data_IF_202410142220
#
_entry.id   IF_202410142220
#
_cell.length_a   1.000
_cell.length_b   1.000
_cell.length_c   1.000
_cell.angle_alpha   90.00
_cell.angle_beta   90.00
_cell.angle_gamma   90.00
#
_symmetry.space_group_name_H-M   'P 1'
#
loop_
_entity.id
_entity.type
_entity.pdbx_description
1 polymer ?
#
# COMPACT_ATOMS: atom_id res chain seq x y z
N UNK A 1 3.55 -42.55 -19.05
CA UNK A 1 3.40 -41.54 -18.11
C UNK A 1 2.21 -40.79 -18.12
N UNK A 2 1.29 -41.60 -17.51
CA UNK A 2 -0.30 -40.89 -17.45
C UNK A 2 -0.36 -39.31 -17.64
N UNK A 3 -1.51 -38.89 -18.25
CA UNK A 3 -1.97 -37.76 -18.79
C UNK A 3 -2.91 -37.19 -17.51
N UNK A 4 -3.49 -37.98 -16.20
CA UNK A 4 -3.57 -37.77 -15.26
C UNK A 4 -3.08 -37.22 -13.91
N UNK A 5 -1.17 -37.54 -14.16
CA UNK A 5 -0.50 -37.31 -14.07
C UNK A 5 0.64 -35.72 -13.86
N UNK A 6 0.43 -35.81 -15.93
CA UNK A 6 0.41 -34.29 -15.71
C UNK A 6 -0.59 -32.99 -15.81
N UNK A 7 -1.74 -33.69 -15.34
CA UNK A 7 -2.88 -32.92 -15.14
C UNK A 7 -3.09 -32.38 -13.74
N UNK A 8 -2.72 -33.46 -12.82
CA UNK A 8 -1.95 -33.32 -11.35
C UNK A 8 -0.78 -32.11 -11.37
N UNK A 9 0.25 -32.47 -12.19
CA UNK A 9 1.28 -31.48 -12.55
C UNK A 9 0.82 -29.87 -13.13
N UNK A 10 -0.53 -30.05 -13.77
CA UNK A 10 -0.92 -29.17 -13.98
C UNK A 10 -2.09 -28.66 -13.03
N UNK A 11 -1.79 -29.40 -11.82
CA UNK A 11 -2.60 -28.26 -10.77
C UNK A 11 -1.71 -27.48 -10.22
N UNK A 12 -1.91 -26.29 -10.58
CA UNK A 12 -1.34 -24.76 -10.91
C UNK A 12 -0.61 -24.45 -9.98
N UNK A 13 0.90 -24.50 -10.01
CA UNK A 13 2.13 -24.09 -9.31
C UNK A 13 1.47 -22.34 -9.03
N UNK A 14 1.33 -22.51 -7.65
CA UNK A 14 0.97 -20.93 -7.03
C UNK A 14 2.22 -20.04 -6.92
N UNK A 15 1.74 -19.00 -8.22
CA UNK A 15 2.80 -18.10 -8.50
C UNK A 15 2.45 -17.08 -7.67
N UNK A 16 3.83 -15.93 -7.11
CA UNK A 16 4.22 -15.17 -6.29
C UNK A 16 4.37 -13.72 -7.37
N UNK A 17 3.83 -13.28 -7.54
CA UNK A 17 3.33 -11.51 -8.27
C UNK A 17 3.81 -10.45 -6.98
N UNK A 18 4.45 -9.72 -7.66
CA UNK A 18 4.46 -8.22 -7.03
C UNK A 18 4.90 -7.62 -7.83
N UNK A 19 3.73 -6.63 -7.17
CA UNK A 19 2.81 -5.49 -7.84
C UNK A 19 3.65 -3.81 -7.34
N UNK A 20 5.06 -3.31 -7.95
CA UNK A 20 5.50 -2.46 -6.87
C UNK A 20 4.54 -1.08 -6.93
N UNK A 21 3.22 -1.14 -7.50
CA UNK A 21 2.74 0.53 -7.79
C UNK A 21 3.41 0.98 -8.40
N UNK A 22 2.70 1.63 -9.25
CA UNK A 22 3.36 2.90 -10.12
C UNK A 22 3.79 4.12 -9.94
N UNK A 23 2.27 4.55 -9.06
CA UNK A 23 3.17 5.93 -8.13
C UNK A 23 3.95 5.95 -7.37
N UNK A 24 3.70 4.83 -6.32
CA UNK A 24 4.94 4.69 -5.89
C UNK A 24 6.30 4.56 -6.41
N UNK A 25 6.98 3.62 -7.51
CA UNK A 25 7.73 3.94 -7.91
C UNK A 25 8.57 5.22 -8.52
N UNK A 26 7.41 5.62 -8.93
CA UNK A 26 7.71 7.36 -9.11
C UNK A 26 7.98 8.09 -8.37
N UNK A 27 7.56 7.78 -7.06
CA UNK A 27 7.83 8.71 -6.15
C UNK A 27 9.12 8.64 -5.21
N UNK A 28 9.55 6.91 -5.22
CA UNK A 28 10.41 6.37 -4.28
C UNK A 28 11.11 5.32 -5.18
N UNK A 29 11.51 5.86 -6.42
CA UNK A 29 12.43 5.21 -7.26
C UNK A 29 13.25 4.20 -6.61
N UNK A 30 14.04 4.72 -6.14
CA UNK A 30 15.41 3.87 -5.92
C UNK A 30 15.20 2.28 -4.44
N UNK A 31 13.89 3.07 -3.16
CA UNK A 31 13.37 2.05 -2.30
C UNK A 31 12.45 0.77 -3.22
N UNK A 32 11.98 1.48 -4.10
CA UNK A 32 10.95 0.30 -5.40
C UNK A 32 12.19 -0.47 -6.37
N UNK A 33 13.60 0.09 -6.67
CA UNK A 33 13.85 -0.63 -7.44
C UNK A 33 14.56 -2.20 -6.07
N UNK A 34 15.30 -1.55 -4.92
CA UNK A 34 15.68 -2.65 -3.81
C UNK A 34 14.44 -3.28 -3.48
N UNK A 35 13.27 -3.20 -3.41
CA UNK A 35 12.30 -3.73 -2.57
C UNK A 35 12.06 -4.69 -4.01
N UNK A 36 12.23 -4.52 -5.14
CA UNK A 36 11.90 -4.90 -6.53
C UNK A 36 13.27 -6.49 -6.58
N UNK A 37 14.41 -6.08 -6.48
CA UNK A 37 15.03 -6.76 -6.09
C UNK A 37 14.94 -7.89 -5.37
N UNK A 38 14.68 -7.42 -4.11
CA UNK A 38 14.32 -8.55 -3.20
C UNK A 38 13.31 -9.89 -3.66
N UNK A 39 12.34 -8.94 -4.63
CA UNK A 39 10.45 -9.71 -4.42
C UNK A 39 11.37 -10.71 -5.90
N UNK A 40 12.31 -10.57 -6.46
CA UNK A 40 12.58 -11.20 -7.49
C UNK A 40 13.60 -12.71 -6.96
N UNK A 41 14.39 -12.06 -6.05
CA UNK A 41 15.33 -13.21 -5.39
C UNK A 41 14.23 -14.34 -4.48
N UNK A 42 12.96 -13.43 -3.90
CA UNK A 42 11.84 -14.31 -3.64
C UNK A 42 11.50 -15.46 -4.55
N UNK A 43 11.86 -14.90 -5.92
CA UNK A 43 10.74 -16.05 -7.14
C UNK A 43 9.55 -15.33 -7.44
N UNK A 44 9.33 -14.32 -7.11
CA UNK A 44 8.21 -13.30 -7.81
C UNK A 44 8.43 -12.72 -9.20
N UNK A 45 7.38 -12.50 -9.96
CA UNK A 45 7.16 -12.24 -11.39
C UNK A 45 7.10 -10.56 -10.83
N UNK A 46 7.35 -10.07 -12.08
CA UNK A 46 6.82 -8.38 -11.33
C UNK A 46 6.18 -8.03 -12.49
N UNK A 47 4.46 -7.31 -11.94
CA UNK A 47 3.88 -7.06 -12.56
C UNK A 47 3.91 -5.23 -12.15
N UNK A 48 3.72 -4.51 -13.42
CA UNK A 48 3.88 -3.23 -12.83
C UNK A 48 3.21 -1.95 -12.73
N UNK A 49 1.08 -2.91 -13.25
CA UNK A 49 0.24 -1.59 -12.88
C UNK A 49 -0.80 -2.96 -12.82
N UNK A 50 -1.63 -2.21 -11.82
CA UNK A 50 -3.18 -3.06 -11.04
C UNK A 50 -4.18 -2.36 -12.30
N UNK A 51 -3.72 -1.31 -12.95
CA UNK A 51 -4.61 -1.19 -14.08
C UNK A 51 -4.35 -1.53 -15.21
N UNK A 52 -3.84 -2.69 -15.34
CA UNK A 52 -3.83 -3.50 -17.10
C UNK A 52 -5.29 -4.09 -16.73
N UNK A 53 -6.02 -4.42 -18.20
CA UNK A 53 -7.31 -4.45 -18.86
C UNK A 53 -7.01 -5.96 -18.93
N UNK A 54 -5.96 -6.64 -19.48
CA UNK A 54 -5.88 -8.20 -19.49
C UNK A 54 -5.91 -8.51 -18.40
N UNK A 55 -6.08 -10.20 -18.27
CA UNK A 55 -5.67 -11.00 -17.18
C UNK A 55 -4.69 -11.28 -16.86
N UNK A 56 -4.17 -11.11 -15.56
CA UNK A 56 -2.22 -11.25 -15.54
C UNK A 56 -2.52 -12.60 -13.92
N UNK A 57 -3.31 -12.77 -13.15
CA UNK A 57 -3.45 -13.43 -12.03
C UNK A 57 -4.17 -14.22 -12.18
N UNK A 58 -4.04 -16.04 -11.66
CA UNK A 58 -4.65 -17.10 -12.08
C UNK A 58 -5.42 -17.23 -10.41
N UNK A 59 -6.32 -18.21 -10.19
CA UNK A 59 -6.83 -18.17 -8.80
C UNK A 59 -6.00 -18.71 -7.37
N UNK A 60 -5.24 -19.40 -7.79
CA UNK A 60 -4.31 -19.28 -6.71
C UNK A 60 -2.94 -18.54 -6.74
N UNK A 61 -2.75 -17.75 -7.15
CA UNK A 61 -1.66 -16.91 -7.34
C UNK A 61 -1.92 -15.87 -5.83
N UNK A 62 -0.37 -15.46 -5.28
CA UNK A 62 -0.20 -14.69 -4.35
C UNK A 62 0.23 -13.38 -5.12
N UNK A 63 -0.62 -12.56 -4.99
CA UNK A 63 -0.08 -10.96 -5.44
C UNK A 63 0.62 -10.15 -3.93
N UNK A 64 2.05 -9.70 -4.31
CA UNK A 64 2.02 -8.57 -3.06
C UNK A 64 2.49 -7.72 -3.80
N UNK A 65 1.79 -6.25 -2.73
CA UNK A 65 2.17 -5.05 -3.18
C UNK A 65 1.90 -3.78 -2.46
N UNK A 66 2.47 -2.68 -2.76
CA UNK A 66 2.97 -1.29 -1.98
C UNK A 66 1.83 -0.29 -1.83
N UNK A 67 0.87 -1.36 -2.48
CA UNK A 67 -0.19 0.82 -2.73
C UNK A 67 -1.55 0.11 -2.58
N UNK A 68 -2.04 1.08 -1.55
CA UNK A 68 -3.42 0.36 -1.22
C UNK A 68 -4.02 0.57 -2.11
N UNK A 69 -4.31 1.71 -3.04
CA UNK A 69 -5.26 1.32 -4.29
C UNK A 69 -5.50 0.46 -5.06
N UNK A 70 -3.85 0.29 -5.93
CA UNK A 70 -3.63 -0.97 -6.17
C UNK A 70 -4.73 -2.29 -5.60
N UNK A 71 -4.45 -2.56 -4.18
CA UNK A 71 -5.30 -3.88 -3.48
C UNK A 71 -6.50 -3.59 -3.49
N UNK A 72 -7.23 -2.66 -3.28
CA UNK A 72 -8.58 -2.52 -3.73
C UNK A 72 -9.15 -2.69 -4.89
N UNK A 73 -8.08 -2.25 -6.32
CA UNK A 73 -8.51 -2.42 -7.44
C UNK A 73 -8.46 -4.06 -7.29
N UNK A 74 -7.69 -4.89 -6.98
CA UNK A 74 -7.06 -6.04 -7.24
C UNK A 74 -8.14 -6.80 -6.49
N UNK A 75 -8.22 -6.62 -5.29
CA UNK A 75 -9.70 -7.30 -4.88
C UNK A 75 -10.95 -7.63 -5.09
N UNK A 76 -11.40 -6.24 -6.19
CA UNK A 76 -12.71 -6.46 -6.66
C UNK A 76 -12.33 -7.12 -8.08
N UNK A 77 -11.31 -7.13 -8.86
CA UNK A 77 -11.38 -7.76 -10.11
C UNK A 77 -10.76 -9.04 -9.83
N UNK A 78 -10.21 -9.84 -8.92
CA UNK A 78 -9.80 -11.22 -8.45
C UNK A 78 -10.24 -11.60 -7.26
N UNK A 79 -11.21 -11.55 -6.79
CA UNK A 79 -11.78 -11.89 -5.60
C UNK A 79 -10.59 -13.38 -4.94
N UNK A 80 -10.89 -13.92 -5.60
CA UNK A 80 -10.30 -15.47 -5.66
C UNK A 80 -8.48 -15.59 -5.34
N UNK A 81 -7.99 -14.28 -5.24
CA UNK A 81 -6.10 -14.31 -5.46
C UNK A 81 -6.42 -13.90 -4.04
N UNK A 82 -5.05 -14.55 -3.33
CA UNK A 82 -4.33 -14.25 -2.01
C UNK A 82 -3.47 -12.52 -2.30
N UNK A 83 -4.68 -11.22 -2.44
CA UNK A 83 -3.52 -10.14 -1.85
C UNK A 83 -2.98 -9.66 -0.35
N UNK A 84 -2.00 -9.71 -0.57
CA UNK A 84 -1.16 -9.21 0.78
C UNK A 84 -0.23 -7.85 0.35
N UNK A 85 0.10 -7.08 1.28
CA UNK A 85 0.66 -5.89 1.65
C UNK A 85 2.23 -6.38 1.39
N UNK A 86 3.56 -5.88 0.98
CA UNK A 86 4.60 -6.19 0.88
C UNK A 86 5.31 -6.16 2.87
N UNK A 87 4.45 -5.30 3.12
CA UNK A 87 4.47 -5.27 5.11
C UNK A 87 4.20 -6.94 5.45
N UNK A 88 2.77 -7.46 4.97
CA UNK A 88 3.06 -8.21 5.72
C UNK A 88 3.69 -9.70 5.05
N UNK A 89 3.90 -9.53 3.64
CA UNK A 89 4.91 -10.61 2.95
C UNK A 89 6.10 -10.62 3.96
N UNK A 90 6.75 -9.31 3.75
CA UNK A 90 8.15 -8.85 4.49
C UNK A 90 7.95 -9.72 6.24
N UNK A 91 7.21 -9.27 6.57
CA UNK A 91 6.97 -10.39 7.93
C UNK A 91 7.07 -11.69 8.51
N UNK A 92 6.78 -12.45 7.10
CA UNK A 92 6.77 -14.10 7.04
C UNK A 92 8.77 -14.30 6.90
N UNK A 93 9.49 -13.50 6.22
CA UNK A 93 10.77 -13.50 6.62
C UNK A 93 11.75 -13.51 7.47
N UNK A 94 12.06 -14.49 8.30
CA UNK A 94 12.96 -14.55 9.31
C UNK A 94 14.47 -14.12 8.72
N UNK A 95 14.82 -13.54 8.06
CA UNK A 95 16.36 -13.21 7.43
C UNK A 95 15.80 -11.86 6.96
N UNK A 96 15.10 -11.62 6.64
CA UNK A 96 14.77 -9.72 6.14
C UNK A 96 15.53 -9.05 7.10
N UNK A 97 16.43 -7.77 6.59
CA UNK A 97 17.87 -7.38 7.22
C UNK A 97 16.48 -5.52 7.85
N UNK A 98 16.10 -6.21 8.82
CA UNK A 98 15.70 -5.23 9.34
C UNK A 98 16.38 -3.76 9.80
N UNK A 99 16.11 -2.77 9.06
CA UNK A 99 16.62 -1.50 10.13
C UNK A 99 16.76 -1.14 11.55
N UNK A 100 18.15 -0.45 12.18
CA UNK A 100 17.66 -0.39 13.54
C UNK A 100 17.21 1.35 13.97
N UNK A 101 16.48 1.69 14.34
CA UNK A 101 16.08 3.60 14.48
C UNK A 101 16.26 3.61 16.07
N UNK A 102 16.93 2.86 16.74
CA UNK A 102 17.16 3.03 18.30
C UNK A 102 16.25 3.50 19.10
N UNK A 103 14.96 3.79 18.54
CA UNK A 103 13.81 3.66 19.44
C UNK A 103 13.41 5.05 19.06
N UNK A 104 13.54 5.82 18.06
CA UNK A 104 13.09 7.09 17.25
C UNK A 104 11.24 7.12 17.38
N UNK A 105 11.18 7.76 18.05
CA UNK A 105 9.46 8.41 17.75
C UNK A 105 8.79 8.86 16.76
N UNK A 106 7.67 7.64 16.20
CA UNK A 106 7.20 7.98 14.70
C UNK A 106 5.54 7.99 15.48
N UNK A 107 4.57 8.88 14.30
CA UNK A 107 3.59 8.72 14.10
C UNK A 107 3.07 8.17 13.35
N UNK A 108 1.90 7.02 13.24
CA UNK A 108 1.47 6.45 11.95
C UNK A 108 0.57 7.83 11.51
N UNK A 109 0.49 7.69 10.26
CA UNK A 109 -0.83 8.50 9.26
C UNK A 109 -1.55 7.18 9.00
N UNK A 110 -2.46 6.81 9.23
CA UNK A 110 -3.78 5.55 8.78
C UNK A 110 -4.02 6.14 7.60
N UNK A 111 -4.18 5.16 6.27
CA UNK A 111 -5.53 5.50 5.13
C UNK A 111 -6.04 5.19 5.06
N UNK A 112 -7.51 6.04 4.56
CA UNK A 112 -9.23 5.78 4.30
C UNK A 112 -8.73 4.13 3.69
N UNK A 113 -8.18 4.00 2.37
CA UNK A 113 -8.28 2.98 2.06
C UNK A 113 -7.69 1.58 2.63
N UNK A 114 -7.26 1.65 3.67
CA UNK A 114 -6.94 0.85 4.79
C UNK A 114 -8.10 0.42 6.10
N UNK A 115 -8.94 1.29 5.94
CA UNK A 115 -9.93 1.55 6.98
C UNK A 115 -10.41 -0.11 7.65
N UNK A 116 -10.87 -0.91 6.35
CA UNK A 116 -11.16 -2.13 6.55
C UNK A 116 -10.28 -3.45 6.76
N UNK A 117 -9.08 -3.05 6.44
CA UNK A 117 -8.18 -3.60 6.89
C UNK A 117 -7.04 -3.76 8.07
N UNK A 118 -7.58 -4.26 8.88
CA UNK A 118 -7.01 -4.20 10.06
C UNK A 118 -5.27 -4.87 9.92
N UNK A 119 -5.29 -6.04 9.29
CA UNK A 119 -4.02 -6.86 9.32
C UNK A 119 -2.92 -6.24 8.31
N UNK A 120 -3.36 -5.36 7.22
CA UNK A 120 -2.78 -4.74 7.18
C UNK A 120 -1.89 -3.15 7.84
N UNK A 121 -2.75 -2.62 8.28
CA UNK A 121 -2.66 -1.32 9.23
C UNK A 121 -1.70 -2.08 10.56
N UNK A 122 -1.76 -3.49 11.25
CA UNK A 122 -1.26 -3.76 12.22
C UNK A 122 0.12 -4.59 11.66
N UNK A 123 0.27 -5.07 10.28
CA UNK A 123 1.60 -5.54 9.36
C UNK A 123 2.61 -4.52 9.69
N UNK A 124 1.71 -2.93 9.45
CA UNK A 124 2.94 -1.54 9.67
C UNK A 124 3.71 -1.19 10.87
N UNK A 125 2.74 -1.98 11.79
CA UNK A 125 3.22 -1.26 13.35
C UNK A 125 4.16 -2.82 13.46
N UNK A 126 3.95 -3.96 13.28
CA UNK A 126 4.96 -4.86 13.20
C UNK A 126 6.19 -4.74 12.53
N UNK A 127 5.76 -3.92 11.67
CA UNK A 127 7.33 -3.60 10.35
C UNK A 127 8.00 -2.80 11.38
N UNK A 128 7.75 -1.31 11.93
CA UNK A 128 8.04 -0.38 12.59
C UNK A 128 8.65 -1.28 14.21
N UNK A 129 7.29 -1.92 14.86
CA UNK A 129 8.58 -2.29 16.14
C UNK A 129 9.89 -3.15 15.57
N UNK A 130 9.84 -4.34 14.37
CA UNK A 130 10.95 -4.75 14.23
C UNK A 130 12.21 -3.68 13.72
N UNK A 131 11.88 -2.64 13.35
CA UNK A 131 12.84 -1.39 12.92
C UNK A 131 13.14 -0.93 14.75
N UNK A 132 12.65 -1.16 15.65
CA UNK A 132 13.32 -0.56 16.74
C UNK A 132 12.22 0.63 16.86
N UNK A 133 11.27 1.34 16.38
CA UNK A 133 10.31 2.57 16.28
C UNK A 133 9.86 2.77 17.97
N UNK A 134 9.75 3.84 18.60
CA UNK A 134 8.50 3.98 19.72
C UNK A 134 7.38 4.25 18.59
N UNK A 135 6.06 3.89 18.57
CA UNK A 135 5.06 4.44 17.86
C UNK A 135 4.19 5.40 18.46
N UNK A 136 3.82 6.51 18.00
CA UNK A 136 2.56 7.29 18.91
C UNK A 136 1.23 6.75 17.75
N UNK A 137 0.19 6.26 18.50
CA UNK A 137 -1.19 5.99 17.54
C UNK A 137 -1.80 7.49 18.11
N UNK A 138 -2.13 7.97 16.73
CA UNK A 138 -2.92 9.09 16.52
C UNK A 138 -4.38 8.30 16.99
N UNK A 139 -5.61 9.96 17.01
CA UNK A 139 -6.87 9.53 17.89
C UNK A 139 -7.73 8.66 17.14
N UNK A 140 -7.40 8.75 15.72
CA UNK A 140 -7.87 8.63 14.40
C UNK A 140 -7.37 7.06 14.07
N UNK A 141 -6.65 7.00 14.37
CA UNK A 141 -6.10 5.51 14.17
C UNK A 141 -6.91 4.22 13.58
N UNK A 142 -6.48 3.71 12.93
CA UNK A 142 -7.33 2.05 12.23
C UNK A 142 -7.97 2.14 11.13
N UNK A 143 -9.26 1.75 12.15
CA UNK A 143 -11.07 1.99 11.47
C UNK A 143 -11.35 3.01 11.99
N UNK A 144 -10.66 3.86 12.55
CA UNK A 144 -11.06 5.80 12.70
C UNK A 144 -10.82 6.34 11.35
N UNK A 145 -9.84 5.85 10.69
CA UNK A 145 -8.85 6.92 9.74
C UNK A 145 -10.34 7.23 8.91
N UNK A 146 -10.50 8.34 8.27
CA UNK A 146 -11.09 8.83 7.39
C UNK A 146 -9.89 9.50 6.22
N UNK A 147 -8.77 9.73 6.47
CA UNK A 147 -7.60 10.39 5.96
C UNK A 147 -7.00 10.23 4.71
N UNK A 148 -7.16 10.70 3.68
CA UNK A 148 -6.51 9.98 1.80
C UNK A 148 -5.47 11.02 1.76
N UNK A 149 -5.22 12.29 2.21
CA UNK A 149 -4.57 13.20 2.13
C UNK A 149 -5.33 14.03 0.73
N UNK A 150 -5.24 14.12 -0.51
CA UNK A 150 -6.18 15.34 -1.20
C UNK A 150 -6.65 13.90 -2.43
N UNK A 151 -6.58 12.93 -2.32
CA UNK A 151 -7.36 11.63 -3.30
C UNK A 151 -8.86 11.97 -3.09
N UNK A 152 -9.30 11.88 -2.08
CA UNK A 152 -10.23 11.85 -1.79
C UNK A 152 -11.34 13.55 -1.96
N UNK A 153 -10.31 14.05 -2.42
CA UNK A 153 -11.16 15.84 -2.69
C UNK A 153 -10.94 16.22 -4.30
N UNK A 154 -10.93 15.02 -5.24
CA UNK A 154 -10.45 14.62 -6.79
C UNK A 154 -11.17 13.55 -7.10
N UNK A 155 -11.62 13.88 -8.25
CA UNK A 155 -12.31 12.75 -9.35
C UNK A 155 -11.34 11.32 -9.23
N UNK A 156 -11.71 10.00 -8.99
CA UNK A 156 -10.48 9.10 -9.62
C UNK A 156 -10.70 9.28 -11.07
N UNK A 157 -9.52 8.40 -11.79
CA UNK A 157 -8.81 7.97 -12.91
C UNK A 157 -10.17 7.31 -13.20
N UNK A 158 -10.85 7.85 -15.19
CA UNK A 158 -11.47 6.78 -15.15
C UNK A 158 -11.31 5.10 -15.49
N UNK A 159 -9.97 4.74 -15.56
CA UNK A 159 -9.64 2.90 -15.89
C UNK A 159 -9.54 2.68 -14.56
N UNK A 160 -9.57 3.18 -13.01
CA UNK A 160 -9.85 2.72 -11.83
C UNK A 160 -11.26 2.51 -11.69
N UNK A 161 -12.72 3.26 -12.60
CA UNK A 161 -14.05 3.45 -12.38
C UNK A 161 -14.55 1.88 -13.39
N UNK A 162 -13.34 1.71 -13.76
CA UNK A 162 -13.75 0.25 -15.27
C UNK A 162 -12.95 -0.64 -14.52
N UNK A 163 -12.07 -0.98 -14.01
CA UNK A 163 -11.66 -2.19 -13.32
C UNK A 163 -12.20 -2.43 -11.89
N UNK A 164 -12.71 -1.42 -11.09
CA UNK A 164 -13.12 -1.96 -9.85
C UNK A 164 -14.64 -0.59 -9.81
N UNK A 165 -15.06 -0.81 -10.39
CA UNK A 165 -16.99 -0.18 -10.51
C UNK A 165 -17.28 0.24 -9.28
N UNK A 166 -17.74 -1.15 -8.44
CA UNK A 166 -18.48 -1.18 -7.15
C UNK A 166 -17.81 -0.56 -6.16
N UNK A 167 -15.88 -0.67 -6.02
CA UNK A 167 -15.48 -0.43 -5.13
C UNK A 167 -15.46 1.52 -5.25
N UNK A 168 -15.22 1.81 -6.37
CA UNK A 168 -15.02 3.42 -6.74
C UNK A 168 -16.43 4.08 -6.67
N UNK A 169 -17.38 3.45 -6.95
CA UNK A 169 -18.82 4.09 -6.67
C UNK A 169 -19.07 4.14 -4.74
N UNK A 170 -18.94 2.85 -4.24
CA UNK A 170 -19.00 2.74 -2.85
C UNK A 170 -18.36 4.32 -2.23
N UNK A 171 -16.88 4.37 -2.53
CA UNK A 171 -16.02 5.08 -2.39
C UNK A 171 -16.40 6.36 -2.24
N UNK A 172 -16.74 6.80 -3.53
CA UNK A 172 -17.59 8.44 -4.22
C UNK A 172 -18.69 8.59 -3.25
N UNK A 173 -19.81 7.72 -3.11
CA UNK A 173 -21.09 8.05 -2.57
C UNK A 173 -20.55 8.27 -0.89
N UNK A 174 -19.56 7.47 -0.33
CA UNK A 174 -19.61 7.86 1.27
C UNK A 174 -18.04 8.75 1.23
N UNK A 175 -17.12 9.09 0.80
CA UNK A 175 -16.03 10.07 1.23
C UNK A 175 -15.56 10.80 0.03
N UNK A 176 -16.11 10.63 -1.53
CA UNK A 176 -15.57 11.69 -2.54
C UNK A 176 -16.50 13.07 -2.44
N UNK A 177 -15.54 13.83 -2.38
CA UNK A 177 -16.15 15.47 -2.20
C UNK A 177 -15.31 16.20 -2.57
N UNK A 178 -15.25 16.66 -4.02
CA UNK A 178 -14.58 17.60 -5.22
C UNK A 178 -14.28 19.42 -4.49
N UNK A 179 -12.81 19.30 -4.70
CA UNK A 179 -12.83 20.93 -3.57
C UNK A 179 -11.97 21.21 -4.49
N UNK A 180 -11.60 22.56 -4.54
CA UNK A 180 -10.67 23.22 -4.94
C UNK A 180 -9.76 22.99 -4.35
N UNK A 181 -8.47 23.30 -5.36
CA UNK A 181 -7.41 23.01 -5.13
C UNK A 181 -7.21 24.15 -3.76
N UNK A 182 -7.34 25.46 -3.88
CA UNK A 182 -6.96 26.29 -2.19
C UNK A 182 -8.03 25.55 -1.23
N UNK A 183 -8.38 25.35 -0.91
CA UNK A 183 -9.13 24.40 0.12
C UNK A 183 -8.72 23.38 0.07
N UNK A 184 -8.23 22.30 -0.32
CA UNK A 184 -7.50 21.45 -0.29
C UNK A 184 -6.18 21.70 0.65
N UNK A 185 -5.67 22.77 0.11
CA UNK A 185 -4.47 23.04 0.97
C UNK A 185 -4.72 23.77 1.78
N UNK A 186 -5.58 24.56 2.79
CA UNK A 186 -5.97 25.00 3.69
C UNK A 186 -6.23 23.99 4.57
N UNK A 187 -7.28 22.63 4.31
CA UNK A 187 -7.51 21.53 5.03
C UNK A 187 -6.46 20.81 5.75
N UNK A 188 -5.32 20.68 4.64
CA UNK A 188 -4.29 20.07 4.33
C UNK A 188 -3.23 20.83 5.61
N UNK A 189 -2.78 21.87 5.55
CA UNK A 189 -2.27 22.78 6.69
C UNK A 189 -3.03 22.97 8.15
N UNK A 190 -4.30 22.45 7.94
CA UNK A 190 -4.49 22.68 9.31
C UNK A 190 -4.66 20.95 9.63
N UNK A 191 -4.87 20.07 9.03
CA UNK A 191 -4.33 18.47 9.21
C UNK A 191 -2.95 18.33 10.09
N UNK A 192 -1.99 18.71 9.31
CA UNK A 192 -0.29 18.83 9.81
C UNK A 192 -0.17 19.29 11.45
N UNK A 193 -1.26 20.56 11.33
CA UNK A 193 -0.81 20.61 12.91
C UNK A 193 -1.01 20.16 14.12
N UNK A 194 -1.49 18.70 13.92
CA UNK A 194 -1.69 17.78 14.85
C UNK A 194 -0.51 16.95 15.29
N UNK A 195 0.74 16.77 14.60
CA UNK A 195 1.76 15.78 14.64
C UNK A 195 2.45 16.88 15.66
N UNK A 196 3.39 16.51 16.11
CA UNK A 196 4.19 16.61 17.12
C UNK A 196 5.58 15.92 17.01
N UNK A 197 5.70 15.21 16.23
CA UNK A 197 6.91 13.85 15.80
C UNK A 197 6.95 13.69 14.34
N UNK A 198 7.90 12.91 13.98
CA UNK A 198 7.78 12.56 12.40
C UNK A 198 6.51 11.55 12.33
N UNK A 199 6.28 12.06 10.81
CA UNK A 199 4.75 11.30 10.09
C UNK A 199 5.25 9.94 9.88
N UNK A 200 4.95 8.94 9.70
CA UNK A 200 4.65 7.29 8.94
C UNK A 200 3.81 7.58 7.92
N UNK A 201 3.60 7.18 6.48
CA UNK A 201 2.67 6.89 5.65
C UNK A 201 3.24 5.97 4.48
N UNK A 202 2.09 4.96 4.33
CA UNK A 202 2.35 4.46 3.40
C UNK A 202 1.42 4.26 2.21
N UNK A 203 0.98 5.33 2.04
CA UNK A 203 0.03 5.93 0.66
C UNK A 203 0.69 7.01 -0.13
N UNK A 204 0.80 7.31 -1.13
CA UNK A 204 1.13 8.49 -2.18
C UNK A 204 0.24 8.71 -1.56
N UNK A 205 -0.92 9.23 -1.75
CA UNK A 205 -1.97 10.34 -1.47
C UNK A 205 -1.69 10.80 -0.25
N UNK A 206 -1.69 9.73 0.61
CA UNK A 206 -1.76 10.52 2.39
C UNK A 206 -0.08 11.49 2.39
N UNK A 207 0.80 10.83 1.63
CA UNK A 207 2.54 11.46 1.31
C UNK A 207 2.03 12.81 0.63
N UNK A 208 0.85 12.90 -0.55
CA UNK A 208 1.14 13.73 -1.53
C UNK A 208 0.47 15.26 -0.22
N UNK A 209 -0.80 14.31 0.55
CA UNK A 209 -1.64 15.69 1.59
C UNK A 209 -0.74 16.49 2.33
N UNK A 210 0.09 15.69 3.24
CA UNK A 210 0.34 15.86 3.87
C UNK A 210 1.99 16.71 4.03
N UNK A 211 2.82 16.80 2.44
CA UNK A 211 3.29 17.76 1.40
C UNK A 211 3.01 19.34 1.38
N UNK A 212 1.55 18.90 0.96
CA UNK A 212 0.95 20.13 0.87
C UNK A 212 0.55 20.75 2.00
N UNK A 213 -0.01 20.03 2.82
CA UNK A 213 0.17 20.65 4.51
C UNK A 213 1.49 21.32 4.74
N UNK A 214 2.57 21.02 4.02
CA UNK A 214 3.91 21.67 4.75
C UNK A 214 4.93 20.51 5.98
N UNK A 215 4.62 19.61 5.60
CA UNK A 215 5.30 18.58 6.30
C UNK A 215 6.31 17.18 5.46
N UNK A 216 6.94 16.91 5.56
CA UNK A 216 7.89 15.98 5.21
C UNK A 216 7.80 14.36 5.43
N UNK A 217 6.46 13.78 5.23
CA UNK A 217 6.11 12.59 6.04
C UNK A 217 7.39 11.62 5.38
N UNK A 218 7.64 10.06 6.30
CA UNK A 218 8.09 8.99 5.88
C UNK A 218 7.41 8.00 5.24
N UNK A 219 7.95 7.57 3.63
CA UNK A 219 7.17 6.75 3.05
C UNK A 219 7.24 5.35 3.69
N UNK A 220 6.60 4.33 4.29
CA UNK A 220 6.80 3.11 4.82
C UNK A 220 7.96 2.51 3.67
N UNK A 221 7.63 2.66 2.46
CA UNK A 221 8.89 1.90 1.80
C UNK A 221 10.42 1.94 1.67
N UNK A 222 10.43 3.42 2.00
CA UNK A 222 11.87 3.79 2.26
C UNK A 222 12.41 3.49 3.16
N UNK A 223 11.51 2.97 4.66
CA UNK A 223 12.39 2.94 5.32
C UNK A 223 12.46 1.10 5.08
N UNK A 224 11.71 0.28 4.71
CA UNK A 224 12.32 -0.99 4.01
C UNK A 224 13.12 -1.52 3.46
N UNK A 225 13.10 -0.01 2.34
CA UNK A 225 14.74 -0.75 1.79
C UNK A 225 15.82 -0.06 2.47
N UNK A 226 16.14 0.39 3.40
CA UNK A 226 17.20 0.74 3.85
C UNK A 226 18.48 0.07 3.83
N UNK A 227 18.08 -1.00 3.99
CA UNK A 227 19.43 -2.46 4.20
C UNK A 227 19.42 -2.97 3.04
N UNK A 228 18.10 -2.92 2.50
CA UNK A 228 18.84 -3.75 0.88
C UNK A 228 19.52 -3.55 -0.03
#
# INVERSE_FOLDING_TARGET
MHIKELLKQMEKSKMLHYLPGCDVRKNHPQAIEKLTTYMKNQGALIDWCCRNKEDFLNENDILVQNCTLCQLLIQEKYPQVTCLSTYEYILQDEYFPWPNHQGEVIAIQDCLRTKENRTFQEAIRKCLLKMNYTIIELEDAYEKTDFDGIWIYNEPAAICKEIAPKTMQSLKENYFQSLPAKVQEEKMKEWVKRYTSDVLVYCNGCERGLKIGGIQPIHMVELLAENL
#
